data_IF_345090593181
#
_entry.id   IF_345090593181
#
_cell.length_a   1.000
_cell.length_b   1.000
_cell.length_c   1.000
_cell.angle_alpha   90.00
_cell.angle_beta   90.00
_cell.angle_gamma   90.00
#
_symmetry.space_group_name_H-M   'P 1'
#
loop_
_entity.id
_entity.type
_entity.pdbx_description
1 polymer ?
#
# COMPACT_ATOMS: atom_id res chain seq x y z
N UNK A 1 -6.28 -11.79 -12.44
CA UNK A 1 -6.16 -12.48 -10.69
C UNK A 1 -5.14 -13.54 -10.68
N UNK A 2 -4.15 -13.11 -10.52
CA UNK A 2 -2.49 -13.62 -9.70
C UNK A 2 -2.62 -13.07 -8.40
N UNK A 3 -3.59 -14.08 -7.66
CA UNK A 3 -3.26 -14.09 -5.90
C UNK A 3 -2.12 -14.50 -5.76
N UNK A 4 -0.69 -13.80 -6.04
CA UNK A 4 0.18 -14.34 -5.24
C UNK A 4 -0.27 -14.78 -3.93
N UNK A 5 -0.36 -15.31 -3.15
CA UNK A 5 -0.41 -15.46 -1.59
C UNK A 5 1.08 -15.77 -1.59
N UNK A 6 1.91 -14.33 -1.14
CA UNK A 6 3.16 -14.51 -0.67
C UNK A 6 3.24 -15.55 0.54
N UNK A 7 3.09 -17.02 0.26
CA UNK A 7 3.36 -17.46 1.77
C UNK A 7 4.80 -17.12 1.93
N UNK A 8 4.92 -16.89 3.16
CA UNK A 8 6.26 -15.96 3.91
C UNK A 8 7.39 -17.05 3.50
N UNK A 9 8.08 -16.84 2.76
CA UNK A 9 9.80 -17.33 2.80
C UNK A 9 10.32 -17.03 4.25
N UNK A 10 10.63 -17.78 4.82
CA UNK A 10 11.45 -17.73 6.19
C UNK A 10 13.24 -16.50 6.09
N UNK A 11 12.86 -15.70 4.76
CA UNK A 11 14.13 -15.36 4.70
C UNK A 11 13.68 -13.61 4.18
N UNK A 12 12.75 -13.30 4.17
CA UNK A 12 12.15 -11.79 4.92
C UNK A 12 12.24 -11.04 6.28
N UNK A 13 12.19 -11.86 7.33
CA UNK A 13 12.20 -11.60 8.46
C UNK A 13 14.19 -11.01 8.84
N UNK A 14 15.20 -11.38 8.11
CA UNK A 14 16.03 -10.99 8.80
C UNK A 14 16.69 -9.52 7.68
N UNK A 15 16.39 -9.19 6.51
CA UNK A 15 16.31 -8.00 5.58
C UNK A 15 15.72 -6.74 6.62
N UNK A 16 14.39 -7.24 7.27
CA UNK A 16 13.96 -5.89 7.49
C UNK A 16 14.40 -5.79 9.17
N UNK A 17 15.35 -6.46 10.34
CA UNK A 17 15.77 -6.22 11.47
C UNK A 17 16.86 -5.15 11.37
N UNK A 18 17.66 -4.76 10.46
CA UNK A 18 18.76 -3.67 10.33
C UNK A 18 17.89 -2.15 9.60
N UNK A 19 17.09 -2.49 8.66
CA UNK A 19 16.14 -1.15 8.49
C UNK A 19 15.24 -0.99 9.18
N UNK A 20 14.71 -1.82 9.97
CA UNK A 20 13.81 -1.62 11.43
C UNK A 20 14.35 -1.04 12.32
N UNK A 21 15.59 -0.94 12.76
CA UNK A 21 16.67 -0.32 13.75
C UNK A 21 16.53 1.11 13.42
N UNK A 22 17.16 1.30 12.10
CA UNK A 22 16.81 2.84 11.96
C UNK A 22 15.57 3.66 11.68
N UNK A 23 14.71 2.74 11.41
CA UNK A 23 13.20 3.14 11.73
C UNK A 23 12.76 3.54 13.71
N UNK A 24 13.22 2.65 14.03
CA UNK A 24 12.90 1.83 15.28
C UNK A 24 13.87 3.06 16.98
N UNK A 25 14.72 3.89 15.85
CA UNK A 25 15.17 5.08 17.13
C UNK A 25 14.64 6.24 17.36
N UNK A 26 13.69 6.45 16.87
CA UNK A 26 12.56 7.75 17.44
C UNK A 26 11.98 7.42 19.21
N UNK A 27 12.67 7.14 20.08
CA UNK A 27 12.55 7.81 21.35
C UNK A 27 11.58 8.43 21.36
N UNK A 28 10.47 8.05 22.03
CA UNK A 28 8.87 8.95 22.36
C UNK A 28 9.56 10.67 22.80
N UNK A 29 10.93 11.02 22.76
CA UNK A 29 11.24 12.36 22.97
C UNK A 29 11.22 12.75 21.75
N UNK A 30 11.95 12.36 20.95
CA UNK A 30 11.76 13.23 19.59
C UNK A 30 10.58 13.16 19.08
N UNK A 31 9.43 12.30 19.34
CA UNK A 31 8.15 12.89 18.62
C UNK A 31 7.49 13.97 19.72
N UNK A 32 7.75 13.89 20.72
CA UNK A 32 7.68 15.15 21.66
C UNK A 32 8.37 16.49 21.31
N UNK A 33 9.36 16.03 21.02
CA UNK A 33 10.62 17.78 20.42
C UNK A 33 9.34 17.67 19.61
N UNK A 34 9.51 17.33 18.03
CA UNK A 34 8.83 17.64 17.26
C UNK A 34 7.39 17.94 17.21
N UNK A 35 6.28 17.76 17.96
CA UNK A 35 5.15 18.50 18.78
C UNK A 35 5.85 19.81 19.29
N UNK A 36 6.45 19.88 20.01
CA UNK A 36 7.05 21.23 20.81
C UNK A 36 7.28 21.99 19.50
N UNK A 37 7.87 21.93 18.68
CA UNK A 37 8.07 22.79 17.31
C UNK A 37 7.42 23.48 16.70
N UNK A 38 6.06 22.73 16.72
CA UNK A 38 4.84 23.25 16.90
C UNK A 38 4.21 24.60 17.44
N UNK A 39 4.31 24.77 18.75
CA UNK A 39 4.24 25.81 19.51
C UNK A 39 5.50 26.94 19.29
N UNK A 40 6.54 25.88 19.51
CA UNK A 40 7.94 26.72 19.54
C UNK A 40 8.66 26.59 18.24
N UNK A 41 7.80 27.35 17.45
CA UNK A 41 8.50 27.52 15.78
C UNK A 41 9.41 28.33 15.35
N UNK A 42 9.83 29.58 16.30
CA UNK A 42 10.68 30.65 16.09
C UNK A 42 12.24 30.15 17.01
N UNK A 43 12.01 29.44 17.29
CA UNK A 43 13.29 28.83 18.58
C UNK A 43 14.39 27.99 17.49
N UNK A 44 15.52 28.91 18.05
CA UNK A 44 16.64 27.35 17.34
C UNK A 44 16.45 26.00 18.00
N UNK A 45 17.21 25.21 17.13
CA UNK A 45 17.12 23.80 17.10
C UNK A 45 17.30 23.71 18.58
N UNK A 46 18.77 24.12 19.06
CA UNK A 46 19.32 23.84 20.42
C UNK A 46 18.58 24.01 21.35
N UNK A 47 17.53 25.27 21.62
CA UNK A 47 17.24 25.73 22.41
C UNK A 47 15.69 24.94 22.35
N UNK A 48 15.12 24.93 21.33
CA UNK A 48 14.08 24.11 21.22
C UNK A 48 14.80 22.34 22.19
N UNK A 49 15.61 21.92 21.60
CA UNK A 49 16.06 20.65 22.44
C UNK A 49 16.18 20.65 23.82
N UNK A 50 16.88 22.10 24.58
CA UNK A 50 17.10 22.56 26.06
C UNK A 50 15.29 22.01 26.63
N UNK A 51 14.62 23.06 25.51
CA UNK A 51 13.21 23.41 26.19
C UNK A 51 12.39 21.72 26.49
N UNK A 52 12.51 21.45 25.14
CA UNK A 52 11.46 19.77 25.54
C UNK A 52 12.19 18.68 26.28
N UNK A 53 13.45 18.73 26.63
CA UNK A 53 13.96 17.75 27.21
C UNK A 53 13.15 18.29 28.84
N UNK A 54 13.67 19.56 29.21
CA UNK A 54 13.10 20.00 30.75
C UNK A 54 11.91 19.29 30.83
N UNK A 55 10.84 20.06 29.63
CA UNK A 55 9.41 19.73 29.84
C UNK A 55 9.04 18.20 29.45
N UNK A 56 9.92 17.41 29.15
CA UNK A 56 9.69 16.19 29.03
C UNK A 56 9.91 15.03 29.97
N UNK A 57 10.94 15.86 31.03
CA UNK A 57 11.28 15.47 32.40
C UNK A 57 10.47 15.84 33.67
N UNK A 58 9.82 16.87 33.42
CA UNK A 58 8.92 16.84 33.87
C UNK A 58 7.39 16.39 33.88
N UNK A 59 7.28 15.44 32.20
CA UNK A 59 5.89 15.29 32.24
C UNK A 59 5.75 13.52 33.22
N UNK A 60 4.24 13.87 33.64
CA UNK A 60 4.26 12.49 34.64
C UNK A 60 4.72 10.68 33.50
N UNK A 61 4.44 9.93 34.35
CA UNK A 61 4.84 8.92 33.56
C UNK A 61 3.81 8.60 32.21
N UNK A 62 2.56 8.35 33.11
CA UNK A 62 1.45 7.99 32.10
C UNK A 62 1.79 8.61 30.93
N UNK A 63 1.75 9.83 30.46
CA UNK A 63 1.96 10.70 29.72
C UNK A 63 3.01 10.66 28.79
N UNK A 64 4.63 10.65 29.47
CA UNK A 64 5.83 10.21 28.65
C UNK A 64 5.51 8.40 28.03
N UNK A 65 4.79 7.64 28.77
CA UNK A 65 4.25 6.65 27.92
C UNK A 65 3.49 6.68 26.97
N UNK A 66 2.36 7.30 26.69
CA UNK A 66 1.74 7.60 25.43
C UNK A 66 2.33 8.36 24.56
N UNK A 67 3.39 8.95 24.99
CA UNK A 67 4.36 9.44 23.68
C UNK A 67 5.41 8.42 23.29
N UNK A 68 5.69 7.47 23.94
CA UNK A 68 6.60 6.47 23.74
C UNK A 68 5.31 5.53 22.70
N UNK A 69 4.40 4.95 22.79
CA UNK A 69 3.34 4.11 22.57
C UNK A 69 2.95 4.98 21.09
N UNK A 70 2.54 6.58 21.00
CA UNK A 70 2.66 7.21 19.47
C UNK A 70 3.88 6.91 18.71
N UNK A 71 4.91 7.18 19.62
CA UNK A 71 5.99 6.87 18.40
C UNK A 71 6.34 5.68 17.71
N UNK A 72 6.03 4.82 19.12
CA UNK A 72 5.48 2.96 18.23
C UNK A 72 4.47 2.88 17.45
N UNK A 73 3.60 3.41 17.26
CA UNK A 73 2.75 3.79 16.12
C UNK A 73 2.83 4.11 14.96
N UNK A 74 3.35 5.32 14.93
CA UNK A 74 4.25 5.96 13.56
C UNK A 74 5.47 4.89 12.97
N UNK A 75 6.44 4.61 14.21
CA UNK A 75 7.20 3.58 13.49
C UNK A 75 6.41 2.37 12.46
N UNK A 76 5.32 1.60 13.34
CA UNK A 76 5.22 0.66 12.60
C UNK A 76 4.64 0.92 11.48
N UNK A 77 3.98 2.54 11.39
CA UNK A 77 3.03 2.97 10.05
C UNK A 77 4.18 2.96 9.06
N UNK A 78 5.24 3.48 8.95
CA UNK A 78 6.30 3.42 8.36
C UNK A 78 7.06 2.45 7.46
N UNK A 79 6.94 1.38 9.01
CA UNK A 79 7.74 -0.12 8.15
C UNK A 79 6.29 -0.38 7.40
N UNK A 80 5.63 -0.14 8.00
CA UNK A 80 4.49 -0.88 6.87
C UNK A 80 4.39 -0.06 5.47
N UNK A 81 4.47 0.87 4.96
CA UNK A 81 4.85 1.71 4.22
C UNK A 81 5.73 0.67 3.55
N UNK A 82 7.07 1.02 4.09
CA UNK A 82 7.99 0.67 3.33
C UNK A 82 8.16 -1.01 2.93
N UNK A 83 7.29 -2.01 3.72
CA UNK A 83 7.18 -3.21 3.09
C UNK A 83 6.28 -3.07 2.13
N UNK A 84 5.62 -2.59 1.88
CA UNK A 84 4.21 -2.40 1.04
C UNK A 84 5.14 -1.77 -0.42
N UNK A 85 5.34 -0.44 -0.49
CA UNK A 85 6.38 -0.08 -1.25
C UNK A 85 7.68 -1.04 -1.74
N UNK A 86 7.92 -2.12 -1.05
CA UNK A 86 8.78 -2.86 -1.67
C UNK A 86 8.62 -4.34 -2.20
N UNK A 87 7.17 -4.32 -1.79
CA UNK A 87 6.01 -5.66 -2.37
C UNK A 87 6.16 -5.00 -3.99
N UNK A 88 5.45 -3.80 -4.24
CA UNK A 88 5.11 -3.07 -5.24
C UNK A 88 6.46 -2.97 -6.05
N UNK A 89 7.69 -2.59 -5.75
CA UNK A 89 8.47 -2.67 -6.63
C UNK A 89 9.30 -3.73 -7.14
N UNK A 90 9.01 -5.10 -6.31
CA UNK A 90 9.15 -6.48 -6.23
C UNK A 90 8.46 -7.06 -7.56
N UNK A 91 7.11 -6.73 -8.03
CA UNK A 91 5.56 -6.63 -8.72
C UNK A 91 6.05 -6.81 -9.79
N UNK A 92 6.55 -5.49 -9.93
CA UNK A 92 7.08 -3.80 -11.40
C UNK A 92 7.94 -4.83 -11.93
N UNK A 93 8.93 -5.40 -10.77
CA UNK A 93 10.11 -5.90 -11.72
C UNK A 93 10.05 -6.97 -12.10
N UNK A 94 9.46 -8.21 -11.57
CA UNK A 94 9.15 -9.43 -11.77
C UNK A 94 8.23 -9.25 -13.16
N UNK A 95 7.51 -8.33 -13.06
CA UNK A 95 6.41 -8.98 -14.78
C UNK A 95 7.54 -7.82 -16.08
N UNK A 96 8.01 -7.20 -16.04
CA UNK A 96 9.26 -6.77 -16.55
C UNK A 96 10.01 -7.63 -17.09
N UNK A 97 10.65 -8.13 -16.54
CA UNK A 97 11.75 -8.95 -16.87
C UNK A 97 11.12 -10.32 -17.46
N UNK A 98 9.73 -10.70 -17.04
CA UNK A 98 8.68 -11.68 -17.49
C UNK A 98 9.86 -13.14 -17.08
N UNK A 99 10.31 -12.89 -15.77
CA UNK A 99 10.82 -13.99 -15.03
C UNK A 99 10.10 -15.28 -14.39
N UNK A 100 10.83 -15.90 -14.29
CA UNK A 100 10.24 -17.76 -14.10
C UNK A 100 10.30 -18.46 -12.49
N UNK A 101 11.42 -17.93 -12.22
CA UNK A 101 11.77 -18.57 -10.87
C UNK A 101 11.85 -17.35 -9.25
N UNK A 102 10.97 -17.84 -8.51
CA UNK A 102 10.75 -16.93 -7.63
C UNK A 102 11.82 -16.91 -6.36
N UNK A 103 12.82 -17.51 -6.09
CA UNK A 103 13.78 -17.34 -5.06
C UNK A 103 15.20 -16.36 -5.20
N UNK A 104 16.00 -16.95 -6.02
CA UNK A 104 17.35 -16.31 -6.39
C UNK A 104 16.92 -14.73 -6.49
N UNK A 105 15.77 -14.30 -7.13
CA UNK A 105 15.43 -13.77 -7.90
C UNK A 105 14.96 -12.45 -6.44
N UNK A 106 14.40 -12.76 -5.76
CA UNK A 106 13.77 -12.09 -4.65
C UNK A 106 14.68 -11.45 -3.91
N UNK A 107 16.02 -12.49 -3.87
CA UNK A 107 17.09 -12.03 -3.19
C UNK A 107 17.58 -10.71 -3.54
N UNK A 108 17.83 -10.60 -4.94
CA UNK A 108 18.74 -9.98 -5.75
C UNK A 108 17.70 -8.58 -5.91
N UNK A 109 16.31 -8.57 -5.64
CA UNK A 109 15.44 -7.28 -5.70
C UNK A 109 15.80 -6.56 -4.10
N UNK A 110 15.87 -7.66 -3.34
CA UNK A 110 15.91 -7.28 -1.83
C UNK A 110 17.53 -6.66 -1.81
N UNK A 111 18.77 -6.91 -2.22
CA UNK A 111 20.21 -6.21 -2.15
C UNK A 111 19.43 -4.83 -3.07
N UNK A 112 19.10 -5.06 -4.22
CA UNK A 112 18.92 -4.26 -4.69
C UNK A 112 18.30 -2.98 -3.93
N UNK A 113 17.18 -3.38 -3.43
CA UNK A 113 16.23 -1.98 -2.78
C UNK A 113 16.95 -2.16 -1.34
N UNK A 114 18.23 -2.55 -0.56
CA UNK A 114 19.07 -2.35 0.42
C UNK A 114 19.96 -1.49 0.24
N UNK A 115 20.39 -1.27 -1.27
CA UNK A 115 20.93 -0.36 -1.33
C UNK A 115 20.17 1.10 -1.70
N UNK A 116 19.14 0.88 -1.79
CA UNK A 116 18.54 2.44 -2.57
C UNK A 116 18.75 3.49 -0.97
N UNK A 117 18.83 4.33 -1.46
CA UNK A 117 18.47 5.47 -0.27
C UNK A 117 16.98 5.50 0.05
N UNK A 118 16.56 6.61 1.31
CA UNK A 118 15.30 6.31 1.85
C UNK A 118 14.96 7.13 0.87
N UNK A 119 15.00 8.38 0.04
CA UNK A 119 14.29 8.90 -0.64
C UNK A 119 14.07 8.21 -1.77
N UNK A 120 14.54 7.71 -2.52
CA UNK A 120 14.89 6.37 -3.55
C UNK A 120 13.14 5.27 -3.16
N UNK A 121 13.68 4.82 -1.74
CA UNK A 121 12.90 3.99 -1.63
C UNK A 121 11.05 4.98 -1.68
N UNK A 122 11.23 6.18 -1.04
CA UNK A 122 10.25 7.09 -0.95
C UNK A 122 8.98 7.09 -2.00
N UNK A 123 9.78 7.23 -3.08
CA UNK A 123 9.32 6.89 -4.71
C UNK A 123 8.08 6.08 -4.63
N UNK A 124 9.02 4.44 -4.19
CA UNK A 124 7.82 3.60 -4.77
C UNK A 124 6.69 3.09 -3.69
N UNK A 125 7.09 4.15 -2.37
CA UNK A 125 5.62 4.15 -1.48
C UNK A 125 4.82 5.15 -2.25
N UNK A 126 5.30 5.95 -2.03
CA UNK A 126 4.05 6.84 -2.95
C UNK A 126 3.18 6.84 -4.10
N UNK A 127 4.47 6.09 -5.02
CA UNK A 127 3.10 6.00 -5.99
C UNK A 127 2.55 4.21 -5.79
N UNK A 128 2.78 3.65 -4.96
CA UNK A 128 2.24 2.82 -4.25
C UNK A 128 0.91 2.89 -3.63
N UNK A 129 0.96 3.98 -2.64
CA UNK A 129 0.40 4.74 -1.87
C UNK A 129 -0.88 5.60 -2.43
N UNK A 130 -0.22 6.19 -3.85
CA UNK A 130 -1.55 6.98 -4.25
C UNK A 130 -2.22 5.97 -5.77
N UNK A 131 -1.43 4.86 -6.33
CA UNK A 131 -2.48 3.76 -6.97
C UNK A 131 -3.29 3.51 -5.74
N UNK A 132 -3.29 2.69 -4.62
CA UNK A 132 -3.91 2.16 -3.92
C UNK A 132 -4.68 3.06 -2.98
N UNK A 133 -5.10 4.65 -2.92
CA UNK A 133 -6.22 5.48 -3.20
C UNK A 133 -6.96 5.41 -4.02
N UNK A 134 -6.72 5.00 -5.35
CA UNK A 134 -7.48 4.85 -6.17
C UNK A 134 -8.27 4.13 -6.58
N UNK A 135 -9.60 4.03 -7.19
CA UNK A 135 -10.30 2.98 -6.99
C UNK A 135 -9.41 2.44 -8.14
N UNK A 136 -9.37 0.86 -8.74
CA UNK A 136 -8.39 0.32 -9.86
C UNK A 136 -9.61 0.46 -10.77
N UNK A 137 -9.18 0.08 -12.07
CA UNK A 137 -10.64 0.34 -13.42
C UNK A 137 -11.30 -0.64 -13.27
N UNK A 138 -12.31 -0.82 -13.65
CA UNK A 138 -13.33 -2.35 -13.27
C UNK A 138 -13.04 -2.73 -15.07
N UNK A 139 -12.74 -3.94 -14.93
CA UNK A 139 -12.82 -4.77 -16.23
C UNK A 139 -14.36 -5.13 -16.71
N UNK A 140 -14.47 -5.10 -18.41
CA UNK A 140 -15.63 -5.25 -18.72
C UNK A 140 -16.45 -6.67 -18.03
N UNK A 141 -15.98 -7.63 -18.18
CA UNK A 141 -16.28 -8.89 -16.88
C UNK A 141 -17.08 -7.88 -15.55
N UNK A 142 -16.29 -7.34 -14.65
CA UNK A 142 -16.72 -7.22 -13.83
C UNK A 142 -17.89 -6.21 -13.65
N UNK A 143 -18.24 -5.18 -14.74
CA UNK A 143 -19.02 -4.55 -15.20
C UNK A 143 -20.67 -5.02 -15.93
N UNK A 144 -19.99 -6.77 -16.39
CA UNK A 144 -21.12 -7.40 -16.33
C UNK A 144 -21.57 -8.47 -15.34
N UNK A 145 -20.67 -8.42 -14.58
CA UNK A 145 -21.25 -8.89 -13.29
C UNK A 145 -21.82 -8.03 -12.50
N UNK A 146 -22.02 -6.72 -12.48
CA UNK A 146 -22.44 -6.30 -11.54
C UNK A 146 -24.10 -5.81 -11.84
N UNK A 147 -24.24 -5.53 -13.26
CA UNK A 147 -25.47 -5.90 -14.42
C UNK A 147 -26.36 -6.98 -14.16
N UNK A 148 -25.17 -8.36 -14.05
CA UNK A 148 -26.51 -9.76 -13.77
C UNK A 148 -26.39 -10.19 -12.86
N UNK A 149 -25.42 -10.12 -11.93
CA UNK A 149 -25.91 -10.39 -10.16
C UNK A 149 -27.22 -10.20 -9.62
N UNK A 150 -27.98 -8.88 -9.75
CA UNK A 150 -29.06 -8.63 -9.45
C UNK A 150 -30.12 -9.43 -9.50
N UNK A 151 -29.90 -10.36 -10.65
CA UNK A 151 -31.15 -11.18 -11.68
C UNK A 151 -30.52 -12.19 -10.69
N UNK A 152 -29.17 -13.01 -10.88
CA UNK A 152 -29.09 -14.53 -10.25
C UNK A 152 -29.66 -14.05 -8.80
N UNK A 153 -29.38 -13.28 -8.21
CA UNK A 153 -29.83 -13.14 -6.79
C UNK A 153 -31.60 -13.49 -6.56
N UNK A 154 -32.53 -12.73 -7.67
CA UNK A 154 -33.76 -12.97 -7.73
C UNK A 154 -34.28 -14.32 -7.85
N UNK A 155 -33.04 -15.29 -9.04
CA UNK A 155 -33.92 -16.52 -9.60
C UNK A 155 -33.28 -17.40 -7.78
N UNK A 156 -32.13 -17.28 -7.11
CA UNK A 156 -31.45 -17.99 -6.48
C UNK A 156 -30.78 -17.16 -5.14
N UNK A 157 -32.28 -16.86 -4.36
CA UNK A 157 -31.52 -15.70 -2.84
C UNK A 157 -30.54 -16.31 -1.96
N UNK A 158 -30.34 -17.72 -2.37
CA UNK A 158 -30.13 -18.17 -1.20
C UNK A 158 -28.68 -18.88 -1.63
N UNK A 159 -28.15 -18.56 -3.22
CA UNK A 159 -27.03 -19.14 -4.19
C UNK A 159 -25.69 -18.84 -3.32
N UNK A 160 -24.52 -19.67 -3.22
CA UNK A 160 -23.41 -19.64 -3.05
C UNK A 160 -23.00 -18.69 -4.00
N UNK A 161 -22.16 -17.48 -3.44
CA UNK A 161 -21.35 -17.09 -4.19
C UNK A 161 -20.19 -17.27 -5.26
N UNK A 162 -19.62 -18.52 -4.66
CA UNK A 162 -19.20 -19.56 -5.63
C UNK A 162 -19.58 -20.13 -6.75
N UNK A 163 -20.62 -20.20 -7.03
CA UNK A 163 -21.79 -21.02 -7.88
C UNK A 163 -22.28 -20.04 -8.80
N UNK A 164 -22.71 -18.87 -7.82
CA UNK A 164 -22.57 -17.46 -9.14
C UNK A 164 -21.91 -17.45 -9.76
N UNK A 165 -20.90 -17.44 -9.13
CA UNK A 165 -19.62 -16.58 -10.25
C UNK A 165 -19.41 -18.09 -11.24
N UNK A 166 -19.52 -18.90 -10.59
CA UNK A 166 -19.28 -20.02 -11.78
C UNK A 166 -20.07 -19.82 -12.81
N UNK A 167 -21.57 -19.38 -12.76
CA UNK A 167 -22.72 -19.17 -13.98
C UNK A 167 -21.97 -18.27 -14.16
N UNK A 168 -22.06 -16.70 -14.14
CA UNK A 168 -21.48 -15.72 -14.49
C UNK A 168 -19.99 -15.81 -15.75
N UNK A 169 -19.21 -16.80 -15.02
CA UNK A 169 -18.30 -16.81 -16.05
C UNK A 169 -18.61 -17.49 -16.82
N UNK A 170 -19.17 -18.38 -17.14
CA UNK A 170 -19.88 -19.56 -18.56
C UNK A 170 -20.80 -18.92 -19.35
N UNK A 171 -21.77 -17.51 -18.51
CA UNK A 171 -22.20 -16.99 -19.34
C UNK A 171 -20.91 -15.88 -20.21
N UNK A 172 -20.44 -15.47 -19.88
CA UNK A 172 -19.61 -14.49 -20.04
C UNK A 172 -18.63 -15.13 -21.49
N UNK A 173 -18.51 -16.44 -21.24
CA UNK A 173 -17.16 -17.21 -22.20
C UNK A 173 -18.27 -17.02 -23.29
N UNK A 174 -19.62 -17.68 -23.22
CA UNK A 174 -20.41 -17.85 -24.15
C UNK A 174 -20.77 -16.51 -25.04
N UNK A 175 -20.97 -15.35 -24.40
CA UNK A 175 -21.23 -14.32 -25.16
C UNK A 175 -20.04 -14.15 -26.31
N UNK A 176 -20.64 -13.26 -27.50
CA UNK A 176 -20.09 -13.07 -28.53
C UNK A 176 -19.01 -11.53 -27.81
N UNK A 177 -18.39 -11.14 -29.04
CA UNK A 177 -17.31 -9.52 -29.00
C UNK A 177 -18.46 -8.60 -28.94
N UNK A 178 -19.54 -9.00 -30.25
CA UNK A 178 -20.55 -7.64 -29.76
C UNK A 178 -21.28 -7.66 -28.90
N UNK A 179 -21.27 -8.72 -28.85
CA UNK A 179 -22.49 -8.93 -26.94
C UNK A 179 -22.19 -8.48 -26.01
N UNK A 180 -20.90 -8.43 -25.96
CA UNK A 180 -19.91 -7.79 -24.96
C UNK A 180 -19.64 -6.50 -25.60
N UNK A 181 -19.76 -5.65 -26.30
CA UNK A 181 -19.35 -4.16 -26.56
C UNK A 181 -19.77 -3.27 -25.31
N UNK A 182 -20.67 -3.32 -25.35
CA UNK A 182 -21.03 -2.27 -24.32
C UNK A 182 -20.35 -2.51 -22.85
N UNK A 183 -19.71 -3.72 -22.43
CA UNK A 183 -19.39 -3.62 -21.27
C UNK A 183 -17.56 -3.45 -21.69
N UNK A 184 -16.92 -3.43 -23.36
CA UNK A 184 -16.14 -3.12 -22.92
C UNK A 184 -15.45 -1.90 -23.09
N UNK A 185 -16.58 -1.53 -23.53
CA UNK A 185 -17.08 0.52 -23.75
C UNK A 185 -16.80 0.98 -21.99
N UNK A 186 -17.63 0.49 -21.60
CA UNK A 186 -17.38 0.75 -19.65
C UNK A 186 -15.92 0.97 -19.51
N UNK A 187 -15.65 -0.31 -19.44
CA UNK A 187 -14.19 -0.65 -19.31
C UNK A 187 -13.16 0.23 -19.57
N UNK A 188 -13.02 0.44 -20.60
CA UNK A 188 -12.12 1.47 -21.60
C UNK A 188 -12.62 2.99 -21.01
N UNK A 189 -13.68 3.57 -20.87
CA UNK A 189 -13.72 4.86 -20.01
C UNK A 189 -13.73 4.91 -18.93
N UNK A 190 -13.43 3.57 -17.99
CA UNK A 190 -13.27 3.78 -16.58
C UNK A 190 -11.63 3.03 -16.34
N UNK A 191 -10.75 2.79 -17.28
CA UNK A 191 -9.16 3.20 -17.51
C UNK A 191 -9.28 4.35 -17.98
N UNK A 192 -10.20 5.14 -18.74
CA UNK A 192 -9.40 6.59 -19.34
C UNK A 192 -9.67 7.52 -17.93
N UNK A 193 -11.04 7.34 -16.86
CA UNK A 193 -11.00 8.04 -15.77
C UNK A 193 -9.68 7.58 -14.99
N UNK A 194 -9.37 6.36 -14.78
CA UNK A 194 -8.47 6.05 -13.46
C UNK A 194 -6.92 6.70 -14.12
N UNK A 195 -7.07 6.02 -15.46
CA UNK A 195 -5.39 7.61 -15.43
C UNK A 195 -5.23 9.22 -15.56
N UNK A 196 -6.87 9.50 -15.65
CA UNK A 196 -6.89 10.69 -15.62
C UNK A 196 -6.63 11.16 -13.85
N UNK A 197 -7.38 10.43 -12.99
CA UNK A 197 -7.55 10.42 -11.82
C UNK A 197 -5.29 10.23 -11.24
N UNK A 198 -4.54 9.19 -11.41
CA UNK A 198 -3.62 9.75 -11.55
C UNK A 198 -2.48 10.25 -12.19
N UNK A 199 -3.35 11.11 -12.97
CA UNK A 199 -2.12 12.13 -13.46
C UNK A 199 -2.59 13.52 -13.25
N UNK A 200 -3.48 13.51 -12.56
CA UNK A 200 -4.09 14.49 -11.46
C UNK A 200 -3.74 14.43 -10.66
N UNK A 201 -3.22 13.64 -9.88
CA UNK A 201 -2.81 13.78 -8.36
C UNK A 201 -1.07 13.80 -8.55
N UNK A 202 -0.20 13.52 -10.19
CA UNK A 202 0.77 13.85 -9.60
C UNK A 202 1.29 15.02 -10.49
N UNK A 203 0.17 16.32 -10.21
CA UNK A 203 -0.06 17.65 -10.83
C UNK A 203 0.30 18.68 -9.53
N UNK A 204 -0.15 18.07 -8.17
CA UNK A 204 -0.22 18.97 -7.22
C UNK A 204 1.18 18.84 -6.16
#
# INVERSE_FOLDING_TARGET
>A
MLTIVLHKPATTVDFLAAEQEIYRREIGFDLFKQGCRQFFSYMPEDDLERVALAKWRALPQEERDAWIEKSRQETRKLIRQMQLGFQYYCSLKIDSEKLSTPAEFVQKLSEDWANMTIEQKQVWVDDFLTKSDKAPPMSAFVYFTAERRPELKLVDPNGCFSDQNKILRAEWKAKSIPERQKWIDLADRDRERYEGELNASSAQ
#
